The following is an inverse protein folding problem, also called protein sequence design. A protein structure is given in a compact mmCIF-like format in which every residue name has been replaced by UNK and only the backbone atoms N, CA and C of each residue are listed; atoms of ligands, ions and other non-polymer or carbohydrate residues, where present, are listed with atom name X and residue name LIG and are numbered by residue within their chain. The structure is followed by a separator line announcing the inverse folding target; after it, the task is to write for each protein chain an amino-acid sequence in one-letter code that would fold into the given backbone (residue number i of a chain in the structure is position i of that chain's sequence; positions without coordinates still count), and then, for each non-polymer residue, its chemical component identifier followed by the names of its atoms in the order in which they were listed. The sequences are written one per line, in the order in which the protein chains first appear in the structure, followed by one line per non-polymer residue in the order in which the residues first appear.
data_IF_166986922977
#
_entry.id   IF_166986922977
#
_cell.length_a   1.000
_cell.length_b   1.000
_cell.length_c   1.000
_cell.angle_alpha   90.00
_cell.angle_beta   90.00
_cell.angle_gamma   90.00
#
_symmetry.space_group_name_H-M   'P 1'
#
loop_
_entity.id
_entity.type
_entity.pdbx_description
1 polymer ?
#
# COMPACT_ATOMS: atom_id res chain seq x y z
N UNK A 1 -1.72 -12.02 15.41
CA UNK A 1 -2.85 -12.23 14.95
C UNK A 1 -3.80 -12.38 16.52
N UNK A 2 -3.07 -12.51 17.82
CA UNK A 2 -3.37 -12.64 19.03
C UNK A 2 -4.06 -11.90 19.93
N UNK A 3 -4.77 -10.45 18.82
CA UNK A 3 -5.35 -9.70 19.60
C UNK A 3 -6.90 -10.05 19.22
N UNK A 4 -7.42 -10.57 18.64
CA UNK A 4 -9.02 -10.64 17.97
C UNK A 4 -9.83 -11.56 19.00
N UNK A 5 -9.11 -12.72 19.64
CA UNK A 5 -9.87 -13.80 20.18
C UNK A 5 -10.30 -13.04 21.20
N UNK A 6 -9.11 -11.90 22.17
CA UNK A 6 -9.33 -11.36 23.61
C UNK A 6 -10.65 -10.15 23.56
N UNK A 7 -10.72 -9.63 22.13
CA UNK A 7 -11.92 -8.71 21.86
C UNK A 7 -13.45 -9.39 21.77
N UNK A 8 -13.22 -10.64 20.81
CA UNK A 8 -14.74 -11.16 20.51
C UNK A 8 -15.08 -12.16 21.97
N UNK A 9 -14.43 -12.61 22.66
CA UNK A 9 -14.65 -13.44 24.41
C UNK A 9 -14.87 -12.26 24.64
N UNK A 10 -14.16 -10.53 24.94
CA UNK A 10 -14.81 -9.66 25.92
C UNK A 10 -15.84 -9.15 25.62
N UNK A 11 -16.50 -9.03 24.22
CA UNK A 11 -17.42 -8.22 23.22
C UNK A 11 -18.95 -9.19 23.92
N UNK A 12 -18.27 -10.67 23.70
CA UNK A 12 -19.82 -11.72 23.85
C UNK A 12 -19.77 -11.79 25.74
N UNK A 13 -18.84 -11.34 26.75
CA UNK A 13 -19.27 -11.35 28.02
C UNK A 13 -19.73 -9.90 28.30
N UNK A 14 -19.21 -9.24 27.47
CA UNK A 14 -20.09 -7.71 27.69
C UNK A 14 -21.52 -8.28 27.36
N UNK A 15 -21.80 -8.61 26.64
CA UNK A 15 -23.47 -8.83 26.24
C UNK A 15 -24.27 -9.44 26.75
N UNK A 16 -23.36 -11.18 27.25
CA UNK A 16 -24.04 -11.43 28.28
C UNK A 16 -24.75 -10.92 29.90
N UNK A 17 -23.81 -10.50 30.04
CA UNK A 17 -23.45 -9.38 31.09
C UNK A 17 -24.17 -8.32 31.43
N UNK A 18 -24.54 -7.41 29.87
CA UNK A 18 -25.67 -6.97 29.74
C UNK A 18 -27.44 -7.75 29.84
N UNK A 19 -27.37 -8.42 29.37
CA UNK A 19 -28.79 -9.47 29.38
C UNK A 19 -28.90 -10.23 30.35
N UNK A 20 -27.66 -10.73 31.54
CA UNK A 20 -28.15 -11.23 32.29
C UNK A 20 -28.29 -10.50 33.53
N UNK A 21 -28.71 -8.99 33.61
CA UNK A 21 -28.57 -7.83 34.35
C UNK A 21 -30.05 -7.59 34.05
N UNK A 22 -30.33 -6.92 33.10
CA UNK A 22 -31.83 -6.87 32.60
C UNK A 22 -32.56 -8.35 32.82
N UNK A 23 -32.35 -9.51 32.42
CA UNK A 23 -33.11 -10.60 32.84
C UNK A 23 -33.07 -10.43 34.95
N UNK A 24 -32.62 -10.15 35.44
CA UNK A 24 -32.43 -10.61 36.50
C UNK A 24 -33.51 -9.90 37.41
N UNK A 25 -34.18 -8.75 36.61
CA UNK A 25 -35.39 -8.04 37.11
C UNK A 25 -36.67 -8.73 36.93
N UNK A 26 -36.82 -9.58 36.40
CA UNK A 26 -38.09 -10.19 35.87
C UNK A 26 -37.91 -11.72 36.25
N UNK A 27 -36.96 -12.35 36.04
CA UNK A 27 -36.83 -14.14 35.70
C UNK A 27 -35.86 -14.47 36.85
N UNK A 28 -36.02 -15.40 37.43
CA UNK A 28 -35.07 -16.73 38.39
C UNK A 28 -33.93 -16.66 37.87
N UNK A 29 -32.66 -16.41 38.76
CA UNK A 29 -31.05 -16.86 38.38
C UNK A 29 -30.37 -17.45 37.29
N UNK A 30 -31.77 -18.98 37.70
CA UNK A 30 -31.48 -19.90 36.36
C UNK A 30 -31.75 -19.67 35.07
N UNK A 31 -32.85 -18.74 34.49
CA UNK A 31 -32.94 -18.43 33.55
C UNK A 31 -32.54 -17.62 33.22
N UNK A 32 -31.93 -16.42 34.35
CA UNK A 32 -31.67 -15.10 33.57
C UNK A 32 -29.78 -15.59 33.27
N UNK A 33 -29.23 -16.61 33.92
CA UNK A 33 -28.13 -17.28 33.26
C UNK A 33 -27.76 -17.84 32.13
N UNK A 34 -28.50 -18.87 31.81
CA UNK A 34 -29.32 -19.05 30.34
C UNK A 34 -29.70 -17.98 29.09
N UNK A 35 -29.93 -17.05 29.22
CA UNK A 35 -30.27 -16.48 28.67
C UNK A 35 -29.04 -15.27 28.15
N UNK A 36 -28.25 -15.31 29.50
CA UNK A 36 -26.91 -14.56 29.34
C UNK A 36 -25.92 -15.62 28.39
N UNK A 37 -25.98 -16.72 28.52
CA UNK A 37 -25.53 -18.00 27.77
C UNK A 37 -25.61 -17.64 26.12
N UNK A 38 -26.80 -17.53 26.30
CA UNK A 38 -27.79 -17.57 24.74
C UNK A 38 -27.33 -15.76 24.13
N UNK A 39 -26.88 -14.87 24.61
CA UNK A 39 -26.25 -13.65 24.93
C UNK A 39 -25.08 -13.93 24.59
N UNK A 40 -24.24 -14.50 25.34
CA UNK A 40 -22.88 -14.47 24.92
C UNK A 40 -22.89 -15.10 23.73
N UNK A 41 -23.15 -16.47 22.98
CA UNK A 41 -23.22 -17.01 21.93
C UNK A 41 -23.41 -15.92 20.81
N UNK A 42 -24.67 -14.70 21.12
CA UNK A 42 -24.86 -14.39 19.90
C UNK A 42 -23.61 -13.16 19.88
N UNK A 43 -23.76 -12.52 20.80
CA UNK A 43 -22.68 -11.42 20.72
C UNK A 43 -21.62 -11.67 20.23
N UNK A 44 -21.14 -13.09 21.11
CA UNK A 44 -19.34 -13.69 20.01
C UNK A 44 -19.49 -14.01 18.69
N UNK A 45 -20.81 -14.23 17.87
CA UNK A 45 -20.55 -14.30 16.75
C UNK A 45 -21.03 -13.19 16.03
N UNK A 46 -21.48 -12.32 16.61
CA UNK A 46 -21.74 -11.07 16.09
C UNK A 46 -20.30 -10.46 15.93
N UNK A 47 -19.58 -10.41 16.92
CA UNK A 47 -18.13 -9.52 16.98
C UNK A 47 -17.23 -10.57 15.83
N UNK A 48 -17.38 -11.60 15.75
CA UNK A 48 -16.66 -12.60 14.45
C UNK A 48 -17.39 -12.02 13.12
N UNK A 49 -18.48 -11.79 13.29
CA UNK A 49 -18.75 -11.36 11.66
C UNK A 49 -18.35 -10.26 11.75
N UNK A 50 -18.35 -9.11 12.49
CA UNK A 50 -18.15 -7.44 12.41
C UNK A 50 -16.12 -7.41 12.32
N UNK A 51 -15.69 -8.09 12.85
CA UNK A 51 -14.33 -8.15 12.74
C UNK A 51 -13.70 -9.14 11.56
N UNK A 52 -14.40 -9.90 10.92
CA UNK A 52 -14.22 -10.48 9.37
C UNK A 52 -14.32 -9.51 8.61
N UNK A 53 -15.60 -8.29 8.79
CA UNK A 53 -16.02 -7.74 7.72
C UNK A 53 -14.82 -6.28 7.81
N UNK A 54 -15.06 -6.05 9.18
CA UNK A 54 -13.73 -5.07 8.88
C UNK A 54 -12.36 -5.30 8.77
N UNK A 55 -12.03 -6.44 9.05
CA UNK A 55 -10.68 -7.36 8.81
C UNK A 55 -10.51 -6.85 6.76
N UNK A 56 -11.31 -7.37 6.41
CA UNK A 56 -11.64 -7.06 4.78
C UNK A 56 -11.85 -5.56 4.47
N UNK A 57 -12.28 -4.83 5.34
CA UNK A 57 -12.42 -3.12 4.96
C UNK A 57 -11.20 -2.75 4.86
N UNK A 58 -10.45 -3.15 5.98
CA UNK A 58 -9.18 -2.54 6.34
C UNK A 58 -7.80 -3.39 6.12
N UNK A 59 -8.08 -4.22 5.24
CA UNK A 59 -7.00 -4.74 4.52
C UNK A 59 -6.18 -4.16 3.12
N UNK A 60 -7.14 -3.17 2.44
CA UNK A 60 -6.96 -2.69 1.85
C UNK A 60 -5.31 -1.73 1.70
N UNK A 61 -5.25 -1.35 3.64
CA UNK A 61 -4.82 -0.15 3.87
C UNK A 61 -3.24 -0.68 4.69
N UNK A 62 -3.10 -1.96 5.01
CA UNK A 62 -2.13 -2.70 5.80
C UNK A 62 -0.46 -2.95 5.41
N UNK A 63 0.52 -1.80 5.65
CA UNK A 63 1.83 -2.36 5.18
C UNK A 63 2.28 -3.43 5.98
N UNK A 64 2.68 -4.64 5.12
CA UNK A 64 2.91 -5.78 5.43
C UNK A 64 3.91 -5.48 7.46
N UNK A 65 2.80 -6.56 8.06
CA UNK A 65 3.78 -6.73 9.52
C UNK A 65 4.68 -7.49 9.97
N UNK A 66 5.27 -6.09 9.96
CA UNK A 66 6.94 -6.34 10.31
C UNK A 66 6.77 -7.34 12.11
N UNK A 67 7.07 -8.35 12.09
CA UNK A 67 7.42 -9.19 13.05
C UNK A 67 6.35 -9.57 13.63
N UNK A 68 5.43 -10.57 12.97
CA UNK A 68 5.57 -12.19 12.89
C UNK A 68 6.06 -12.87 13.44
N UNK A 69 6.55 -13.92 14.05
CA UNK A 69 7.43 -14.69 14.47
C UNK A 69 7.48 -15.42 13.00
N UNK A 70 7.78 -15.96 12.25
CA UNK A 70 8.16 -16.81 11.12
C UNK A 70 8.80 -17.69 11.81
N UNK A 71 8.43 -19.22 12.10
CA UNK A 71 9.06 -20.26 11.88
C UNK A 71 10.66 -20.14 11.13
N UNK A 72 11.48 -20.31 11.69
CA UNK A 72 13.09 -19.84 10.91
C UNK A 72 13.17 -21.11 10.09
N UNK A 73 12.75 -20.85 8.95
CA UNK A 73 13.38 -21.84 8.06
C UNK A 73 13.23 -22.09 6.23
N UNK A 74 12.41 -20.78 5.90
CA UNK A 74 11.91 -20.58 4.73
C UNK A 74 12.26 -18.73 4.35
N UNK A 75 13.64 -18.92 3.80
CA UNK A 75 14.15 -17.40 2.89
C UNK A 75 15.13 -16.92 3.64
N UNK A 76 16.03 -17.59 4.20
CA UNK A 76 17.38 -17.11 5.03
C UNK A 76 18.68 -17.68 3.64
N UNK A 77 18.48 -18.68 3.02
CA UNK A 77 19.53 -18.95 2.40
C UNK A 77 19.49 -18.48 1.30
N UNK A 78 20.00 -17.04 1.21
CA UNK A 78 20.41 -16.40 0.14
C UNK A 78 22.29 -16.61 0.06
N UNK A 79 22.40 -17.43 -0.94
CA UNK A 79 24.03 -17.51 -1.35
C UNK A 79 24.46 -16.20 -2.43
N UNK A 80 24.82 -15.84 -1.08
CA UNK A 80 25.49 -14.02 -1.90
C UNK A 80 27.13 -14.65 -1.80
N UNK A 81 27.40 -15.53 -2.07
CA UNK A 81 28.66 -16.32 -3.28
C UNK A 81 28.64 -15.69 -4.66
N UNK A 82 29.05 -14.14 -4.56
CA UNK A 82 29.79 -13.48 -5.96
C UNK A 82 30.79 -14.47 -6.16
N UNK A 83 31.07 -14.56 -6.90
CA UNK A 83 32.32 -14.83 -7.31
C UNK A 83 32.90 -13.97 -7.68
N UNK A 84 34.34 -14.04 -7.76
CA UNK A 84 35.66 -12.71 -7.52
C UNK A 84 35.52 -11.98 -9.11
N UNK A 85 34.80 -11.91 -9.69
CA UNK A 85 35.18 -11.43 -10.86
C UNK A 85 35.60 -9.82 -10.81
N UNK A 86 36.69 -9.27 -10.51
CA UNK A 86 37.24 -8.13 -10.04
C UNK A 86 38.38 -8.05 -10.57
N UNK A 87 38.86 -8.82 -11.63
CA UNK A 87 40.27 -9.16 -12.30
C UNK A 87 39.53 -8.86 -14.19
N UNK A 88 38.24 -9.54 -14.08
CA UNK A 88 37.61 -9.46 -15.25
C UNK A 88 36.79 -8.08 -15.59
N UNK A 89 36.30 -7.61 -15.07
CA UNK A 89 36.02 -6.43 -14.55
C UNK A 89 37.09 -4.80 -14.51
N UNK A 90 37.96 -5.01 -14.39
CA UNK A 90 39.23 -4.49 -14.62
C UNK A 90 39.65 -4.56 -15.90
N UNK A 91 40.10 -5.68 -16.64
CA UNK A 91 40.19 -5.87 -17.64
C UNK A 91 39.26 -5.64 -19.05
N UNK A 92 37.87 -5.76 -18.53
CA UNK A 92 36.81 -4.63 -19.45
C UNK A 92 37.47 -3.15 -19.20
N UNK A 93 37.15 -2.52 -18.25
CA UNK A 93 37.57 -0.98 -18.17
C UNK A 93 38.80 -0.50 -18.65
N UNK A 94 40.07 -1.32 -18.59
CA UNK A 94 41.24 -1.12 -19.35
C UNK A 94 41.01 -1.21 -20.83
N UNK A 95 40.21 -2.49 -21.54
CA UNK A 95 39.60 -2.36 -22.74
C UNK A 95 38.89 -1.27 -23.14
N UNK A 96 38.15 -0.21 -22.40
CA UNK A 96 37.72 1.03 -22.65
C UNK A 96 38.64 2.19 -22.70
N UNK A 97 39.42 2.09 -21.77
CA UNK A 97 40.18 2.81 -21.79
C UNK A 97 41.55 2.76 -22.92
N UNK A 98 42.12 1.73 -23.12
CA UNK A 98 43.08 1.33 -24.68
C UNK A 98 42.36 1.94 -25.61
N UNK A 99 41.27 1.15 -25.79
CA UNK A 99 40.25 1.38 -27.07
C UNK A 99 39.99 2.92 -27.26
N UNK A 100 41.44 4.36 -27.35
CA UNK A 100 40.59 5.17 -27.27
C UNK A 100 40.75 6.36 -28.63
N UNK A 101 39.05 6.05 -29.11
CA UNK A 101 38.05 6.63 -29.64
C UNK A 101 37.19 7.63 -29.16
N UNK A 102 38.28 8.50 -28.45
CA UNK A 102 37.61 9.76 -28.30
C UNK A 102 36.95 10.46 -29.30
N UNK A 103 35.62 10.42 -30.27
CA UNK A 103 35.27 11.35 -30.86
C UNK A 103 35.57 12.59 -30.84
N UNK A 104 36.87 12.98 -31.02
CA UNK A 104 37.37 14.32 -30.78
C UNK A 104 36.56 15.50 -30.39
N UNK A 105 36.34 16.30 -29.37
CA UNK A 105 36.01 17.37 -28.95
C UNK A 105 36.65 18.33 -29.55
N UNK A 106 36.44 19.01 -30.62
CA UNK A 106 36.48 20.83 -31.03
C UNK A 106 35.75 21.78 -30.44
N UNK A 107 36.86 22.42 -29.85
CA UNK A 107 36.94 23.45 -29.05
C UNK A 107 35.14 24.68 -29.06
N UNK A 108 34.67 24.63 -27.77
CA UNK A 108 34.52 26.02 -27.26
C UNK A 108 32.82 26.28 -27.78
N UNK A 109 31.83 25.72 -27.09
CA UNK A 109 30.81 26.42 -26.96
C UNK A 109 30.28 25.83 -25.33
N UNK A 110 30.44 26.89 -24.55
CA UNK A 110 29.41 26.19 -23.11
C UNK A 110 27.93 25.87 -23.83
N UNK A 111 27.75 24.59 -23.40
CA UNK A 111 25.97 23.75 -23.89
C UNK A 111 25.36 24.61 -22.49
N UNK A 112 24.91 26.27 -22.70
CA UNK A 112 23.29 26.33 -21.92
C UNK A 112 22.81 25.57 -22.26
N UNK A 113 21.86 25.42 -21.57
CA UNK A 113 20.45 24.82 -21.68
C UNK A 113 19.69 25.45 -22.92
N UNK A 114 19.54 25.16 -23.80
CA UNK A 114 18.58 25.11 -24.84
C UNK A 114 16.85 24.49 -24.84
N UNK A 115 16.44 25.13 -23.77
CA UNK A 115 14.65 24.74 -23.90
C UNK A 115 14.54 24.48 -25.40
N UNK A 116 13.99 22.81 -25.23
CA UNK A 116 13.18 22.38 -26.47
C UNK A 116 12.48 23.58 -26.90
N UNK A 117 12.23 24.10 -27.75
CA UNK A 117 11.50 25.14 -28.73
C UNK A 117 10.20 24.32 -29.19
N UNK A 118 9.30 24.41 -28.48
CA UNK A 118 7.82 23.73 -28.92
C UNK A 118 7.60 24.39 -30.00
N UNK A 119 7.48 23.36 -31.25
CA UNK A 119 7.03 24.06 -32.69
C UNK A 119 5.56 24.33 -32.52
N UNK A 120 4.65 24.23 -31.26
CA UNK A 120 2.94 24.47 -31.49
C UNK A 120 2.73 25.57 -30.35
N UNK A 121 3.65 25.66 -29.74
CA UNK A 121 2.55 26.85 -28.48
C UNK A 121 3.05 27.93 -29.20
N UNK A 122 1.46 28.72 -29.81
CA UNK A 122 1.21 30.26 -30.16
C UNK A 122 1.09 30.68 -28.51
N UNK A 123 1.72 31.43 -28.12
CA UNK A 123 1.26 32.17 -26.99
C UNK A 123 0.33 33.86 -27.84
N UNK A 124 -0.94 33.18 -28.20
CA UNK A 124 -1.46 34.42 -28.38
C UNK A 124 -1.95 35.44 -27.26
N UNK A 125 -1.09 36.54 -27.24
CA UNK A 125 -0.73 37.74 -26.49
C UNK A 125 -2.62 38.60 -26.40
N UNK A 126 -3.39 37.85 -26.85
CA UNK A 126 -5.17 38.74 -26.51
C UNK A 126 -6.09 37.74 -27.26
N UNK A 127 -6.19 37.11 -26.52
CA UNK A 127 -6.86 35.97 -27.53
C UNK A 127 -8.34 36.62 -27.61
N UNK A 128 -8.97 36.53 -28.52
CA UNK A 128 -10.49 36.85 -28.77
C UNK A 128 -11.33 35.47 -28.47
N UNK A 129 -12.25 35.70 -27.17
CA UNK A 129 -12.97 35.01 -26.58
C UNK A 129 -13.48 33.50 -27.69
N UNK A 130 -13.87 34.56 -29.26
CA UNK A 130 -15.12 33.04 -30.05
C UNK A 130 -13.94 32.12 -30.50
N UNK A 131 -12.39 33.10 -30.65
CA UNK A 131 -11.27 32.27 -30.95
C UNK A 131 -11.18 30.66 -30.64
N UNK A 132 -10.99 30.96 -28.86
CA UNK A 132 -10.85 30.11 -28.16
C UNK A 132 -11.59 28.94 -28.29
N UNK A 133 -12.83 29.62 -27.91
CA UNK A 133 -14.07 28.81 -27.97
C UNK A 133 -14.36 27.78 -28.87
N UNK A 134 -13.70 28.10 -30.32
CA UNK A 134 -13.64 27.34 -31.50
C UNK A 134 -12.84 26.30 -31.18
N UNK A 135 -11.41 26.63 -31.10
CA UNK A 135 -10.13 25.95 -30.87
C UNK A 135 -10.45 24.89 -29.76
N UNK A 136 -11.51 25.02 -28.78
CA UNK A 136 -11.43 24.05 -27.89
C UNK A 136 -12.38 22.62 -28.80
N UNK A 137 -13.35 23.42 -28.94
CA UNK A 137 -14.36 22.73 -30.12
C UNK A 137 -13.67 21.53 -31.42
N UNK A 138 -12.79 21.45 -31.57
CA UNK A 138 -11.85 20.87 -32.42
C UNK A 138 -10.60 19.89 -31.95
N UNK A 139 -10.83 20.44 -30.80
CA UNK A 139 -9.74 19.23 -30.03
C UNK A 139 -10.84 18.30 -29.33
N UNK A 140 -12.18 18.80 -28.90
CA UNK A 140 -12.94 17.39 -28.60
C UNK A 140 -13.43 16.60 -29.19
N UNK A 141 -13.80 16.90 -30.58
CA UNK A 141 -14.35 16.42 -31.83
C UNK A 141 -13.08 14.99 -32.37
N UNK A 142 -12.17 15.17 -31.99
CA UNK A 142 -10.83 13.70 -32.60
C UNK A 142 -10.41 13.14 -30.92
#
# INVERSE_FOLDING_TARGET
MKGSWRFTIGFGAFGALLICLLSLSNNPLGTSLLRGLYAFLAFAALALVVGFVLGQLLATGKPAPSGAEVPSDRGSMLDLTIPDEGEALSEMMKEQWADGKSATATDGEAMSFQPLQPKRVVSLDNPNPEEVAQAIRRLTDE
#
